data_IF_041876104176
#
_entry.id   IF_041876104176
#
_cell.length_a   1.000
_cell.length_b   1.000
_cell.length_c   1.000
_cell.angle_alpha   90.00
_cell.angle_beta   90.00
_cell.angle_gamma   90.00
#
_symmetry.space_group_name_H-M   'P 1'
#
loop_
_entity.id
_entity.type
_entity.pdbx_description
1 polymer ?
#
# COMPACT_ATOMS: atom_id res chain seq x y z
N UNK A 1 -33.07 -16.71 -12.62
CA UNK A 1 -33.15 -15.96 -11.13
C UNK A 1 -32.62 -15.06 -11.00
N UNK A 2 -32.44 -13.80 -10.61
CA UNK A 2 -31.96 -12.16 -10.23
C UNK A 2 -31.45 -12.70 -9.18
N UNK A 3 -30.31 -11.84 -8.81
CA UNK A 3 -29.07 -11.94 -7.50
C UNK A 3 -30.46 -10.94 -6.83
N UNK A 4 -30.10 -11.14 -5.46
CA UNK A 4 -31.19 -10.26 -4.34
C UNK A 4 -30.37 -8.88 -4.22
N UNK A 5 -31.36 -8.00 -4.00
CA UNK A 5 -30.54 -6.61 -4.10
C UNK A 5 -29.41 -6.22 -3.39
N UNK A 6 -29.37 -6.93 -1.99
CA UNK A 6 -27.76 -6.92 -1.75
C UNK A 6 -26.84 -7.02 -2.14
N UNK A 7 -26.83 -8.04 -3.05
CA UNK A 7 -25.42 -8.74 -3.45
C UNK A 7 -25.42 -8.43 -4.92
N UNK A 8 -26.53 -7.78 -5.68
CA UNK A 8 -26.35 -6.84 -6.83
C UNK A 8 -25.65 -5.60 -6.30
N UNK A 9 -25.75 -4.89 -5.18
CA UNK A 9 -25.08 -3.57 -4.90
C UNK A 9 -23.34 -4.39 -4.40
N UNK A 10 -23.50 -5.38 -3.70
CA UNK A 10 -22.12 -6.15 -3.56
C UNK A 10 -21.20 -6.22 -4.63
N UNK A 11 -21.76 -6.65 -5.75
CA UNK A 11 -21.01 -6.76 -6.98
C UNK A 11 -20.72 -5.59 -8.09
N UNK A 12 -21.45 -4.37 -7.63
CA UNK A 12 -21.41 -3.22 -8.15
C UNK A 12 -20.36 -2.49 -7.90
N UNK A 13 -19.98 -2.66 -6.40
CA UNK A 13 -18.67 -2.57 -5.63
C UNK A 13 -17.80 -3.11 -6.06
N UNK A 14 -17.98 -4.42 -5.74
CA UNK A 14 -16.81 -5.18 -6.17
C UNK A 14 -16.24 -5.28 -7.32
N UNK A 15 -16.74 -4.51 -8.74
CA UNK A 15 -16.28 -4.44 -10.10
C UNK A 15 -15.78 -3.18 -10.39
N UNK A 16 -16.08 -2.56 -9.11
CA UNK A 16 -14.56 -1.52 -8.93
C UNK A 16 -13.42 -1.41 -8.34
N UNK A 17 -13.54 -2.10 -6.91
CA UNK A 17 -12.47 -3.20 -6.26
C UNK A 17 -11.75 -4.96 -6.55
N UNK A 18 -11.71 -4.81 -7.90
CA UNK A 18 -11.37 -6.56 -8.42
C UNK A 18 -10.45 -6.80 -8.00
N UNK A 19 -9.36 -5.88 -7.26
CA UNK A 19 -7.77 -6.74 -6.71
C UNK A 19 -8.01 -6.53 -5.56
N UNK A 20 -8.52 -5.78 -4.96
CA UNK A 20 -9.21 -5.53 -3.42
C UNK A 20 -10.26 -6.53 -2.70
N UNK A 21 -9.94 -7.20 -1.21
CA UNK A 21 -10.83 -7.91 -0.71
C UNK A 21 -11.87 -7.06 -0.19
N UNK A 22 -13.08 -7.14 -0.20
CA UNK A 22 -14.55 -5.75 -0.20
C UNK A 22 -15.01 -6.82 1.48
N UNK A 23 -14.59 -5.89 2.89
CA UNK A 23 -15.26 -5.91 3.57
C UNK A 23 -16.09 -5.41 3.61
N UNK A 24 -17.81 -6.08 3.84
CA UNK A 24 -19.20 -5.23 3.36
C UNK A 24 -19.98 -5.24 4.96
N UNK A 25 -19.90 -4.23 5.17
CA UNK A 25 -20.62 -3.93 6.57
C UNK A 25 -21.81 -4.59 6.46
N UNK A 26 -22.41 -5.54 7.44
CA UNK A 26 -23.83 -6.01 7.50
C UNK A 26 -23.85 -6.02 9.40
N UNK A 27 -24.68 -5.61 10.17
CA UNK A 27 -24.94 -5.20 11.56
C UNK A 27 -23.63 -5.40 11.82
N UNK A 28 -23.37 -6.35 13.09
CA UNK A 28 -22.09 -6.44 13.96
C UNK A 28 -20.86 -6.82 13.15
N UNK A 29 -21.25 -7.24 11.60
CA UNK A 29 -19.94 -8.29 11.61
C UNK A 29 -19.58 -7.57 10.19
N UNK A 30 -18.55 -7.61 9.61
CA UNK A 30 -17.97 -7.64 7.84
C UNK A 30 -17.92 -8.58 7.07
N UNK A 31 -18.71 -8.97 6.08
CA UNK A 31 -19.17 -10.09 5.90
C UNK A 31 -18.45 -10.04 3.89
N UNK A 32 -17.22 -11.04 3.78
CA UNK A 32 -16.86 -10.90 2.37
C UNK A 32 -18.00 -12.54 1.82
N UNK A 33 -18.04 -11.77 0.51
CA UNK A 33 -18.60 -12.76 -0.46
C UNK A 33 -17.94 -13.66 -1.33
N UNK A 34 -18.13 -14.44 -1.98
CA UNK A 34 -17.77 -15.14 -3.34
C UNK A 34 -15.97 -15.65 -3.90
N UNK A 35 -15.38 -15.02 -4.52
CA UNK A 35 -13.76 -15.04 -4.54
C UNK A 35 -13.44 -14.68 -3.14
N UNK A 36 -13.85 -13.10 -2.95
CA UNK A 36 -13.38 -12.71 -1.27
C UNK A 36 -13.35 -13.29 -0.47
N UNK A 37 -14.64 -14.52 -0.23
CA UNK A 37 -15.12 -15.45 0.77
C UNK A 37 -13.94 -16.10 0.72
N UNK A 38 -13.64 -17.28 -0.17
CA UNK A 38 -13.05 -18.06 -0.42
C UNK A 38 -10.88 -17.75 0.27
N UNK A 39 -10.83 -16.61 -0.73
CA UNK A 39 -9.15 -16.46 0.11
C UNK A 39 -9.23 -15.41 1.36
N UNK A 40 -10.21 -14.91 2.12
CA UNK A 40 -10.47 -14.30 2.84
C UNK A 40 -10.68 -15.89 4.19
N UNK A 41 -10.97 -16.42 4.02
CA UNK A 41 -11.28 -18.20 4.66
C UNK A 41 -10.14 -18.52 5.02
N UNK A 42 -9.36 -18.73 3.57
CA UNK A 42 -8.27 -19.41 3.86
C UNK A 42 -7.05 -18.82 4.33
N UNK A 43 -7.00 -17.44 4.48
CA UNK A 43 -5.56 -16.62 4.15
C UNK A 43 -5.91 -16.47 6.10
N UNK A 44 -6.70 -15.88 6.78
CA UNK A 44 -7.34 -15.93 8.15
C UNK A 44 -7.50 -17.13 9.03
N UNK A 45 -7.89 -18.04 8.13
CA UNK A 45 -8.58 -19.65 8.87
C UNK A 45 -10.05 -19.03 9.63
N UNK A 46 -10.76 -18.84 8.58
CA UNK A 46 -12.24 -18.81 8.80
C UNK A 46 -12.70 -19.41 8.55
N UNK A 47 -13.88 -19.97 9.14
CA UNK A 47 -15.14 -20.95 8.76
C UNK A 47 -15.70 -20.20 7.27
N UNK A 48 -16.00 -20.70 6.11
CA UNK A 48 -16.56 -21.03 5.12
C UNK A 48 -18.01 -21.50 5.26
N UNK A 49 -18.93 -20.84 5.02
CA UNK A 49 -20.15 -20.54 5.09
C UNK A 49 -20.66 -20.63 3.50
N UNK A 50 -22.28 -20.24 3.57
CA UNK A 50 -22.90 -20.02 2.29
C UNK A 50 -23.65 -19.05 2.65
N UNK A 51 -24.61 -18.28 2.02
CA UNK A 51 -25.96 -17.00 2.35
C UNK A 51 -26.48 -17.15 0.71
N UNK A 52 -27.63 -17.23 0.73
CA UNK A 52 -28.85 -17.16 0.17
C UNK A 52 -28.34 -15.90 -0.42
N UNK A 53 -28.31 -15.68 -1.75
CA UNK A 53 -28.13 -14.30 -2.80
C UNK A 53 -29.15 -14.45 -3.75
N UNK A 54 -30.37 -15.23 -3.97
CA UNK A 54 -31.40 -15.46 -4.74
C UNK A 54 -31.29 -16.34 -5.59
N UNK A 55 -29.87 -17.23 -5.78
CA UNK A 55 -29.93 -17.98 -6.88
C UNK A 55 -30.11 -19.19 -6.43
N UNK A 56 -29.95 -20.59 -6.94
CA UNK A 56 -30.20 -22.09 -6.60
C UNK A 56 -29.25 -22.55 -5.18
N UNK A 57 -28.09 -21.94 -5.91
CA UNK A 57 -26.68 -21.95 -5.40
C UNK A 57 -26.63 -21.14 -4.34
N UNK A 58 -25.93 -21.08 -2.83
CA UNK A 58 -25.60 -20.32 -2.09
C UNK A 58 -24.17 -19.66 -2.16
N UNK A 59 -24.38 -17.74 -2.01
CA UNK A 59 -22.63 -17.29 -2.54
C UNK A 59 -21.96 -17.57 -1.39
N UNK A 60 -21.39 -18.03 -1.28
CA UNK A 60 -19.95 -18.25 -0.20
C UNK A 60 -19.58 -17.36 0.49
N UNK A 61 -19.72 -17.47 1.97
CA UNK A 61 -19.29 -16.35 2.68
C UNK A 61 -18.87 -16.40 3.58
N UNK A 62 -17.75 -15.60 4.19
CA UNK A 62 -17.57 -15.52 5.66
C UNK A 62 -17.19 -14.17 5.93
N UNK A 63 -17.08 -14.20 7.78
CA UNK A 63 -16.87 -12.66 7.55
C UNK A 63 -16.77 -12.66 9.20
N UNK A 64 -16.09 -11.60 9.61
CA UNK A 64 -15.21 -11.51 11.15
C UNK A 64 -16.19 -9.92 11.96
N UNK A 65 -16.36 -10.07 13.11
CA UNK A 65 -16.58 -9.20 13.75
C UNK A 65 -16.00 -7.79 13.79
N UNK A 66 -16.94 -6.63 13.64
CA UNK A 66 -16.40 -5.53 13.24
C UNK A 66 -15.64 -5.04 14.22
N UNK A 67 -15.31 -5.07 15.44
CA UNK A 67 -14.44 -4.87 16.70
C UNK A 67 -13.74 -5.32 16.36
N UNK A 68 -13.51 -6.47 15.59
CA UNK A 68 -12.05 -7.20 15.88
C UNK A 68 -11.37 -6.76 13.98
N UNK A 69 -11.83 -6.20 13.42
CA UNK A 69 -11.69 -6.29 11.96
C UNK A 69 -10.18 -5.83 11.56
N UNK A 70 -9.77 -4.99 12.22
CA UNK A 70 -8.25 -4.49 12.36
C UNK A 70 -7.43 -5.31 12.64
N UNK A 71 -7.44 -6.26 13.52
CA UNK A 71 -6.76 -7.58 13.49
C UNK A 71 -6.71 -8.93 12.32
N UNK A 72 -7.77 -8.77 11.43
CA UNK A 72 -7.48 -9.74 10.21
C UNK A 72 -7.34 -8.73 9.19
N UNK A 73 -7.55 -7.70 9.17
CA UNK A 73 -6.71 -6.42 8.20
C UNK A 73 -5.63 -6.14 8.19
N UNK A 74 -4.85 -6.47 8.72
CA UNK A 74 -3.23 -6.70 9.31
C UNK A 74 -2.49 -7.59 8.75
N UNK A 75 -3.07 -8.98 9.06
CA UNK A 75 -2.79 -10.30 8.73
C UNK A 75 -2.70 -10.15 7.12
N UNK A 76 -3.93 -9.94 6.67
CA UNK A 76 -4.27 -9.84 5.08
C UNK A 76 -3.10 -8.97 4.44
N UNK A 77 -2.53 -7.86 5.14
CA UNK A 77 -1.79 -6.78 4.71
C UNK A 77 -0.63 -6.93 4.88
N UNK A 78 -0.31 -7.87 5.35
CA UNK A 78 0.79 -9.02 5.93
C UNK A 78 1.47 -9.51 4.38
N UNK A 79 0.42 -10.12 4.08
CA UNK A 79 0.41 -11.03 2.91
C UNK A 79 0.11 -10.22 2.16
N UNK A 80 -0.30 -9.14 1.88
CA UNK A 80 0.19 -8.13 0.12
C UNK A 80 -0.90 -7.80 -0.19
N UNK A 81 -2.44 -8.73 0.61
CA UNK A 81 -3.60 -8.04 -0.01
C UNK A 81 -3.89 -6.92 0.43
N UNK A 82 -5.08 -6.26 -0.61
CA UNK A 82 -5.20 -4.71 -0.28
C UNK A 82 -6.81 -4.99 0.37
N UNK A 83 -6.98 -3.93 1.35
CA UNK A 83 -8.96 -4.43 1.30
C UNK A 83 -9.82 -2.99 1.35
N UNK A 84 -11.12 -3.32 1.23
CA UNK A 84 -11.69 -2.34 0.91
C UNK A 84 -12.65 -2.19 1.85
N UNK A 85 -12.74 -1.51 2.99
CA UNK A 85 -13.95 -1.16 3.92
C UNK A 85 -15.18 -0.13 3.29
N UNK A 86 -16.58 -1.28 3.32
CA UNK A 86 -17.46 -1.07 3.28
C UNK A 86 -18.30 -0.80 4.55
N UNK A 87 -18.50 0.83 4.43
CA UNK A 87 -19.84 0.75 5.44
C UNK A 87 -21.34 1.43 5.58
N UNK A 88 -22.09 1.32 6.05
CA UNK A 88 -23.21 1.76 6.04
C UNK A 88 -23.60 3.27 6.22
N UNK A 89 -23.70 4.07 4.57
CA UNK A 89 -23.65 5.10 5.32
C UNK A 89 -25.30 5.67 5.51
N UNK A 90 -26.32 5.20 5.29
CA UNK A 90 -27.70 5.37 5.88
C UNK A 90 -27.81 4.59 7.32
N UNK A 91 -28.91 5.00 7.83
CA UNK A 91 -29.48 4.37 9.32
C UNK A 91 -30.20 3.40 8.76
N UNK A 92 -30.48 2.81 9.12
CA UNK A 92 -31.53 0.96 8.85
C UNK A 92 -33.02 1.85 9.28
N UNK A 93 -33.92 2.36 8.75
CA UNK A 93 -35.10 2.63 8.87
C UNK A 93 -35.27 4.27 8.59
N UNK A 94 -34.20 4.92 7.99
CA UNK A 94 -34.44 6.05 7.36
C UNK A 94 -35.33 6.32 5.64
N UNK A 95 -34.54 5.14 5.69
CA UNK A 95 -35.13 4.98 3.84
C UNK A 95 -36.06 3.46 3.79
N UNK A 96 -37.05 4.01 2.95
CA UNK A 96 -37.91 2.69 1.99
C UNK A 96 -37.13 2.01 1.25
N UNK A 97 -35.82 0.98 1.68
CA UNK A 97 -35.25 0.38 0.49
C UNK A 97 -33.91 -0.38 1.30
N UNK A 98 -32.94 -0.46 0.80
CA UNK A 98 -31.60 -1.14 1.30
C UNK A 98 -31.06 -0.06 1.48
N UNK A 99 -29.93 -0.67 2.54
CA UNK A 99 -29.54 0.43 3.34
C UNK A 99 -28.36 0.81 2.49
N UNK A 100 -27.77 2.44 2.11
CA UNK A 100 -26.70 2.61 1.13
C UNK A 100 -25.55 2.16 1.74
N UNK A 101 -24.60 1.79 0.79
CA UNK A 101 -22.90 1.23 1.54
C UNK A 101 -22.38 1.71 0.67
N UNK A 102 -21.13 2.38 0.99
CA UNK A 102 -19.74 3.03 0.11
C UNK A 102 -18.50 2.73 0.73
N UNK A 103 -18.01 2.36 0.24
CA UNK A 103 -16.28 2.10 -0.01
C UNK A 103 -16.33 3.29 0.83
N UNK A 104 -15.51 4.00 2.37
CA UNK A 104 -14.88 4.49 2.93
C UNK A 104 -13.80 4.72 3.33
N UNK A 105 -13.02 3.90 3.03
CA UNK A 105 -11.68 3.79 3.12
C UNK A 105 -10.83 2.28 2.05
N UNK A 106 -10.01 2.41 1.33
CA UNK A 106 -9.08 1.21 1.10
C UNK A 106 -7.62 1.42 1.83
N UNK A 107 -7.34 -0.19 2.13
CA UNK A 107 -6.20 -0.07 3.20
C UNK A 107 -5.18 -1.47 2.58
N UNK A 108 -4.06 -0.30 2.20
CA UNK A 108 -3.28 -1.23 1.27
C UNK A 108 -1.84 -1.28 2.44
N UNK A 109 -0.76 -2.53 1.32
CA UNK A 109 0.04 -2.10 2.63
C UNK A 109 1.30 -0.77 2.88
N UNK A 110 0.99 -0.12 1.77
CA UNK A 110 2.11 1.10 1.92
C UNK A 110 1.41 2.12 3.07
N UNK A 111 -0.55 2.00 3.04
CA UNK A 111 -1.29 2.79 3.21
C UNK A 111 -1.77 2.61 4.48
N UNK A 112 -1.24 2.10 5.60
CA UNK A 112 -1.35 1.57 6.71
C UNK A 112 -1.00 3.04 7.32
N UNK A 113 -2.25 3.37 8.41
CA UNK A 113 -2.39 4.31 9.53
C UNK A 113 -2.26 4.04 11.27
N UNK A 114 -2.98 3.04 10.87
CA UNK A 114 -3.36 2.69 12.27
C UNK A 114 -2.20 2.16 13.05
N UNK A 115 -2.15 2.12 14.53
CA UNK A 115 -1.31 2.10 15.27
C UNK A 115 -1.13 0.67 15.46
N UNK A 116 -2.25 0.03 15.95
CA UNK A 116 -1.72 -1.84 15.72
C UNK A 116 -1.48 -2.47 14.86
N UNK A 117 -1.80 -1.24 13.32
CA UNK A 117 -1.33 -2.37 11.87
C UNK A 117 0.56 -1.99 11.72
N UNK A 118 0.81 -0.99 12.63
CA UNK A 118 2.32 -0.08 12.32
C UNK A 118 2.92 -1.18 13.19
N UNK A 119 4.41 -1.39 12.78
CA UNK A 119 5.22 -1.71 13.41
C UNK A 119 6.07 -0.77 14.23
N UNK A 120 6.10 -0.18 15.57
CA UNK A 120 6.27 0.78 16.22
C UNK A 120 8.34 1.55 15.92
N UNK A 121 9.31 0.55 15.01
CA UNK A 121 10.70 0.64 15.18
C UNK A 121 10.61 1.14 13.59
N UNK A 122 9.71 0.79 12.58
CA UNK A 122 10.12 0.73 11.13
C UNK A 122 9.16 1.46 10.61
N UNK A 123 9.51 2.28 9.51
CA UNK A 123 8.63 3.11 8.77
C UNK A 123 8.23 2.12 7.94
N UNK A 124 6.91 2.81 7.34
CA UNK A 124 6.07 1.65 6.75
C UNK A 124 5.69 3.32 5.04
N UNK A 125 6.69 2.75 3.89
CA UNK A 125 7.65 3.28 2.73
C UNK A 125 6.18 2.80 1.64
N UNK A 126 5.21 3.99 1.64
CA UNK A 126 4.82 3.54 -0.15
C UNK A 126 5.71 4.08 -1.43
N UNK A 127 6.08 3.38 -2.06
CA UNK A 127 6.98 3.66 -2.89
C UNK A 127 5.73 4.34 -4.89
N UNK A 128 6.51 5.27 -5.63
CA UNK A 128 5.66 5.51 -6.97
C UNK A 128 7.34 4.92 -7.43
N UNK A 129 6.97 4.44 -8.62
CA UNK A 129 8.30 4.44 -9.46
C UNK A 129 7.71 4.67 -11.30
N UNK A 130 8.38 5.91 -11.98
CA UNK A 130 8.35 6.26 -12.80
C UNK A 130 9.19 5.69 -14.17
N UNK A 131 9.17 4.91 -15.06
CA UNK A 131 10.44 4.88 -15.94
C UNK A 131 9.64 5.50 -17.40
N UNK A 132 10.73 6.34 -18.17
CA UNK A 132 10.61 6.82 -19.41
C UNK A 132 12.26 6.96 -19.76
N UNK A 133 12.63 6.32 -21.21
CA UNK A 133 13.53 6.16 -21.89
C UNK A 133 14.35 5.42 -21.17
N UNK A 134 16.01 5.81 -20.28
CA UNK A 134 16.60 5.38 -20.02
C UNK A 134 16.67 5.51 -18.23
N UNK A 135 15.47 6.39 -18.02
CA UNK A 135 15.75 7.03 -16.57
C UNK A 135 14.46 6.56 -15.71
N UNK A 136 14.65 6.69 -14.42
CA UNK A 136 13.98 6.28 -13.60
C UNK A 136 13.78 7.40 -12.69
N UNK A 137 12.44 7.62 -12.67
CA UNK A 137 11.91 8.74 -10.92
C UNK A 137 11.21 7.59 -10.09
N UNK A 138 11.99 7.83 -8.76
CA UNK A 138 11.38 7.17 -7.54
C UNK A 138 10.57 8.51 -6.86
N UNK A 139 9.74 8.35 -6.15
CA UNK A 139 8.82 8.85 -4.77
C UNK A 139 8.76 8.23 -3.79
N UNK A 140 8.46 8.07 -2.91
CA UNK A 140 8.28 7.40 -1.60
C UNK A 140 7.42 8.58 -0.10
N UNK A 141 6.90 7.84 0.42
CA UNK A 141 6.13 8.32 1.61
C UNK A 141 5.96 7.30 2.48
N UNK A 142 6.02 7.96 4.15
CA UNK A 142 5.91 7.26 5.07
C UNK A 142 4.47 8.21 5.37
N UNK A 143 3.18 7.48 5.72
CA UNK A 143 1.77 8.53 5.74
C UNK A 143 1.67 8.77 7.19
N UNK A 144 2.86 7.85 8.04
CA UNK A 144 2.66 8.02 9.36
C UNK A 144 3.13 9.15 10.23
N UNK A 145 4.34 9.41 9.36
CA UNK A 145 5.03 10.10 10.01
C UNK A 145 5.38 11.94 8.67
N UNK A 146 4.40 11.53 7.73
CA UNK A 146 4.77 12.69 6.57
C UNK A 146 5.71 12.95 5.60
N UNK A 147 7.06 12.32 5.73
CA UNK A 147 8.28 11.72 5.18
C UNK A 147 7.89 11.73 3.66
N UNK A 148 8.29 12.46 2.80
CA UNK A 148 8.21 12.28 1.33
C UNK A 148 9.32 12.98 0.97
N UNK A 149 10.12 11.44 0.09
CA UNK A 149 11.23 11.65 -0.63
C UNK A 149 11.02 11.20 -2.04
N UNK A 150 11.98 11.78 -2.21
CA UNK A 150 12.33 12.05 -3.89
C UNK A 150 14.03 11.28 -4.61
N UNK A 151 14.21 10.64 -5.77
CA UNK A 151 15.41 10.43 -6.10
C UNK A 151 14.97 10.21 -7.76
N UNK A 152 16.53 10.82 -8.67
CA UNK A 152 15.96 10.61 -10.13
C UNK A 152 17.26 9.73 -10.43
N UNK A 153 17.22 8.76 -11.73
CA UNK A 153 18.65 7.95 -11.86
C UNK A 153 18.23 8.07 -13.50
N UNK A 154 19.37 8.64 -14.09
CA UNK A 154 19.30 8.97 -16.02
C UNK A 154 20.42 7.94 -16.20
N UNK A 155 21.08 7.85 -15.53
CA UNK A 155 22.25 6.62 -16.25
C UNK A 155 22.57 5.63 -14.88
N UNK A 156 22.62 4.09 -15.32
CA UNK A 156 22.81 3.10 -14.52
C UNK A 156 21.77 3.28 -13.59
N UNK A 157 20.58 3.32 -14.20
CA UNK A 157 18.95 3.47 -13.56
C UNK A 157 18.49 2.41 -12.51
N UNK A 158 18.94 1.21 -13.26
CA UNK A 158 18.43 -0.40 -12.79
C UNK A 158 19.22 -0.40 -10.88
N UNK A 159 20.81 -0.33 -11.45
CA UNK A 159 21.88 -0.15 -10.26
C UNK A 159 21.01 0.14 -9.31
N UNK A 160 21.13 1.74 -9.52
CA UNK A 160 20.74 2.54 -8.16
C UNK A 160 19.34 2.42 -7.49
N UNK A 161 18.68 2.22 -8.44
CA UNK A 161 17.05 1.73 -7.84
C UNK A 161 17.21 0.58 -7.64
N UNK A 162 18.23 -0.25 -7.47
CA UNK A 162 17.99 -1.78 -6.81
C UNK A 162 18.37 -1.37 -5.46
N UNK A 163 19.48 -1.18 -5.15
CA UNK A 163 20.27 -0.15 -3.93
C UNK A 163 19.26 0.44 -3.36
N UNK A 164 18.33 1.36 -3.72
CA UNK A 164 17.78 2.81 -2.96
C UNK A 164 16.24 1.64 -2.79
N UNK A 165 15.93 0.83 -3.40
CA UNK A 165 14.99 -0.59 -3.09
C UNK A 165 14.87 -1.01 -1.62
N UNK A 166 16.73 -1.86 -1.90
CA UNK A 166 17.03 -2.98 -0.29
C UNK A 166 17.60 -1.45 0.19
N UNK A 167 17.46 -0.38 0.36
CA UNK A 167 17.95 0.36 1.67
C UNK A 167 16.46 0.74 2.06
N UNK A 168 15.75 1.37 1.75
CA UNK A 168 14.26 1.98 2.03
C UNK A 168 13.11 0.77 1.99
N UNK A 169 13.02 0.01 1.54
CA UNK A 169 12.74 -1.29 1.96
C UNK A 169 10.84 -1.03 1.85
N UNK A 170 10.27 -0.59 0.82
CA UNK A 170 9.06 0.06 0.66
C UNK A 170 8.15 -1.36 0.99
N UNK A 171 7.01 -1.02 1.58
CA UNK A 171 5.80 -2.27 1.97
C UNK A 171 5.10 -2.19 0.90
N UNK A 172 4.88 -1.49 -0.21
CA UNK A 172 3.98 -1.65 -1.51
C UNK A 172 4.74 -0.37 -2.54
N UNK A 173 4.87 -1.16 -3.70
CA UNK A 173 5.25 0.03 -4.72
C UNK A 173 4.11 0.32 -5.95
N UNK A 174 3.97 1.41 -6.44
CA UNK A 174 2.96 1.31 -7.68
C UNK A 174 4.20 2.03 -8.72
N UNK A 175 3.94 2.01 -9.86
CA UNK A 175 4.56 1.91 -11.14
C UNK A 175 3.44 2.28 -12.30
N UNK A 176 4.57 2.98 -13.84
CA UNK A 176 3.62 3.02 -14.77
C UNK A 176 4.54 1.46 -15.61
N UNK A 177 3.77 1.36 -16.67
CA UNK A 177 3.47 0.10 -17.33
C UNK A 177 5.32 0.04 -17.86
N UNK A 178 5.96 0.91 -18.17
CA UNK A 178 7.43 0.99 -19.10
C UNK A 178 8.17 0.38 -18.33
N UNK A 179 8.34 0.87 -16.27
CA UNK A 179 8.96 -0.27 -15.39
C UNK A 179 8.95 -1.53 -15.81
N UNK A 180 8.15 -2.52 -16.21
CA UNK A 180 7.95 -3.54 -16.47
C UNK A 180 9.12 -4.22 -17.03
N UNK A 181 9.55 -3.38 -18.41
CA UNK A 181 10.57 -3.68 -19.10
C UNK A 181 11.88 -2.92 -18.11
N UNK A 182 11.89 -2.95 -17.20
CA UNK A 182 13.51 -2.68 -16.72
C UNK A 182 14.06 -4.05 -15.74
N UNK A 183 15.26 -4.17 -15.54
CA UNK A 183 15.80 -5.02 -14.71
C UNK A 183 15.84 -4.76 -13.27
N UNK A 184 14.90 -4.48 -12.48
CA UNK A 184 14.62 -4.29 -11.16
C UNK A 184 14.40 -6.04 -10.45
N UNK A 185 15.32 -6.21 -9.49
CA UNK A 185 14.93 -6.99 -8.48
C UNK A 185 13.96 -6.69 -7.25
N UNK A 186 12.77 -7.47 -7.54
CA UNK A 186 11.93 -7.21 -6.27
C UNK A 186 12.14 -8.02 -5.57
N UNK A 187 13.06 -9.09 -5.36
CA UNK A 187 13.32 -10.11 -4.62
C UNK A 187 14.16 -9.47 -3.59
N UNK A 188 14.82 -8.34 -4.06
CA UNK A 188 15.37 -7.70 -2.73
C UNK A 188 15.00 -6.27 -1.84
N UNK A 189 13.76 -6.61 -2.21
CA UNK A 189 12.88 -5.11 -1.59
C UNK A 189 12.60 -5.09 -0.17
N UNK A 190 11.87 -6.57 0.32
CA UNK A 190 11.72 -7.07 1.23
C UNK A 190 12.05 -8.91 2.44
N UNK A 191 13.15 -8.76 2.98
CA UNK A 191 13.77 -9.58 3.51
C UNK A 191 12.20 -10.68 4.26
N UNK A 192 11.94 -11.86 3.23
CA UNK A 192 10.64 -12.71 4.05
C UNK A 192 9.44 -12.24 4.00
N UNK A 193 9.03 -10.54 2.99
CA UNK A 193 7.88 -10.54 3.00
C UNK A 193 7.31 -10.66 1.42
N UNK A 194 5.99 -9.99 1.46
CA UNK A 194 5.57 -9.64 0.13
C UNK A 194 5.42 -7.74 0.32
N UNK A 195 5.85 -7.89 -0.91
CA UNK A 195 5.86 -6.42 -1.28
C UNK A 195 4.85 -6.15 -2.40
N UNK A 196 4.17 -5.86 -2.69
CA UNK A 196 2.70 -5.75 -3.80
C UNK A 196 3.62 -4.50 -4.63
N UNK A 197 3.81 -4.94 -5.89
CA UNK A 197 4.02 -4.45 -7.24
C UNK A 197 2.79 -4.32 -8.21
N UNK A 198 2.66 -3.20 -8.13
CA UNK A 198 1.16 -3.23 -9.45
C UNK A 198 1.14 -1.79 -9.80
N UNK A 199 0.94 -2.05 -11.42
CA UNK A 199 1.10 -0.74 -12.33
C UNK A 199 -0.48 0.42 -12.10
N UNK A 200 0.20 1.54 -11.88
CA UNK A 200 -1.27 2.52 -11.66
C UNK A 200 -2.03 3.24 -12.79
N UNK A 201 -2.46 3.75 -12.74
CA UNK A 201 -3.19 4.61 -13.59
C UNK A 201 -2.39 4.91 -14.53
N UNK A 202 -2.22 4.90 -16.15
CA UNK A 202 -0.86 5.82 -16.28
C UNK A 202 -1.23 7.52 -16.88
N UNK A 203 -2.68 7.69 -16.71
CA UNK A 203 -2.92 9.17 -16.74
C UNK A 203 -2.45 9.78 -15.42
N UNK A 204 -2.46 9.32 -14.35
CA UNK A 204 -1.46 10.12 -13.16
C UNK A 204 -0.03 9.99 -12.85
N UNK A 205 0.74 9.26 -14.11
CA UNK A 205 1.84 9.81 -14.21
C UNK A 205 2.26 10.92 -15.33
N UNK A 206 1.09 11.32 -16.17
CA UNK A 206 1.22 12.38 -16.81
C UNK A 206 1.94 13.46 -16.53
N UNK A 207 3.19 14.07 -16.76
CA UNK A 207 3.34 15.51 -16.41
C UNK A 207 2.84 16.34 -16.22
N UNK A 208 1.57 17.14 -16.37
CA UNK A 208 0.97 17.74 -16.89
C UNK A 208 0.10 17.93 -15.37
N UNK A 209 -0.43 15.85 -15.54
CA UNK A 209 -1.42 16.12 -14.16
C UNK A 209 -1.06 15.67 -13.22
N UNK A 210 0.49 15.45 -13.25
CA UNK A 210 1.56 15.23 -11.97
C UNK A 210 1.82 16.17 -11.37
N UNK A 211 2.40 16.84 -12.47
CA UNK A 211 2.74 18.98 -12.14
C UNK A 211 1.83 19.31 -11.04
N UNK A 212 -0.05 19.33 -11.54
CA UNK A 212 -0.80 19.74 -10.93
C UNK A 212 -1.15 19.02 -9.62
N UNK A 213 -1.00 17.96 -9.28
CA UNK A 213 -1.31 17.55 -8.13
C UNK A 213 0.00 18.03 -7.16
N UNK A 214 1.22 17.40 -7.29
CA UNK A 214 2.32 18.09 -6.34
C UNK A 214 1.97 19.50 -6.49
N UNK A 215 1.84 20.70 -7.48
CA UNK A 215 1.44 21.87 -7.12
C UNK A 215 0.48 21.91 -5.94
N UNK A 216 -0.54 21.41 -5.56
CA UNK A 216 -1.75 21.57 -5.27
C UNK A 216 -0.97 21.09 -3.26
N UNK A 217 -0.53 19.68 -3.28
CA UNK A 217 -0.37 18.83 -2.42
C UNK A 217 0.86 19.56 -1.57
N UNK A 218 1.95 19.51 -2.52
CA UNK A 218 3.57 20.18 -1.67
C UNK A 218 3.60 21.20 -1.48
N UNK A 219 3.51 22.00 -0.57
CA UNK A 219 4.17 23.38 -0.16
C UNK A 219 5.46 23.79 -0.51
N UNK A 220 6.03 22.73 0.01
CA UNK A 220 7.42 23.13 -0.25
C UNK A 220 7.84 22.11 -1.48
N UNK A 221 8.42 22.29 -2.64
CA UNK A 221 8.89 21.23 -3.82
C UNK A 221 9.94 21.65 -4.21
N UNK A 222 10.47 22.76 -4.06
CA UNK A 222 11.58 23.37 -4.94
C UNK A 222 12.59 22.07 -5.19
N UNK A 223 13.22 20.81 -4.67
CA UNK A 223 13.81 19.77 -4.37
C UNK A 223 13.78 19.16 -5.86
N UNK A 224 12.19 19.46 -6.30
CA UNK A 224 11.24 18.23 -7.39
C UNK A 224 11.95 19.36 -8.44
N UNK A 225 12.21 20.73 -8.43
CA UNK A 225 12.06 22.04 -9.54
C UNK A 225 13.56 21.33 -10.49
N UNK A 226 12.76 20.86 -11.99
CA UNK A 226 13.89 20.08 -13.18
C UNK A 226 14.17 18.90 -12.76
N UNK A 227 13.38 18.11 -12.16
CA UNK A 227 13.01 16.37 -12.43
C UNK A 227 12.31 16.17 -13.01
N UNK A 228 11.78 15.99 -14.34
CA UNK A 228 10.86 15.59 -14.44
C UNK A 228 10.27 14.13 -14.34
N UNK A 229 10.89 13.06 -14.29
CA UNK A 229 10.77 11.67 -13.71
C UNK A 229 10.36 11.71 -12.30
N UNK A 230 10.75 12.51 -11.57
CA UNK A 230 10.44 12.71 -10.30
C UNK A 230 9.17 13.09 -10.02
N UNK A 231 9.12 14.13 -10.68
CA UNK A 231 7.47 14.79 -10.47
C UNK A 231 6.32 14.27 -11.21
N UNK A 232 6.58 13.14 -12.25
CA UNK A 232 5.82 12.18 -12.82
C UNK A 232 5.59 11.44 -11.58
N UNK A 233 6.71 10.77 -10.76
CA UNK A 233 6.47 9.83 -9.81
C UNK A 233 5.74 10.08 -8.17
N UNK A 234 5.93 11.58 -8.08
CA UNK A 234 5.34 11.99 -6.97
C UNK A 234 3.94 12.24 -7.32
N UNK A 235 3.35 13.21 -8.60
CA UNK A 235 2.15 13.10 -8.45
C UNK A 235 1.68 12.41 -9.06
N UNK A 236 1.57 10.69 -9.14
CA UNK A 236 1.29 9.77 -9.46
C UNK A 236 0.88 9.16 -7.57
N UNK A 237 2.11 9.19 -6.76
CA UNK A 237 1.99 8.53 -5.30
C UNK A 237 0.85 9.47 -4.88
N UNK A 238 0.78 10.78 -4.98
CA UNK A 238 -0.33 11.71 -3.95
C UNK A 238 -1.47 11.41 -4.78
N UNK A 239 -1.90 10.80 -5.91
CA UNK A 239 -3.39 10.59 -6.58
C UNK A 239 -3.25 9.59 -5.77
N UNK A 240 -2.30 8.33 -6.02
CA UNK A 240 -2.99 7.46 -5.55
C UNK A 240 -3.44 7.34 -4.05
N UNK A 241 -2.63 8.11 -3.66
CA UNK A 241 -2.78 8.51 -1.79
C UNK A 241 -4.56 8.75 -1.62
N UNK A 242 -4.77 10.27 -2.31
CA UNK A 242 -6.02 10.28 -2.58
C UNK A 242 -7.02 9.71 -2.81
N UNK A 243 -6.85 9.13 -3.70
CA UNK A 243 -7.57 7.67 -4.24
C UNK A 243 -8.17 6.55 -2.75
N UNK A 244 -7.08 6.42 -2.23
CA UNK A 244 -7.20 5.39 -0.74
C UNK A 244 -7.47 5.91 0.15
N UNK A 245 -7.15 7.38 0.51
CA UNK A 245 -7.31 7.41 1.80
C UNK A 245 -8.43 8.33 1.71
N UNK A 246 -8.87 8.59 0.83
CA UNK A 246 -10.22 9.47 0.53
C UNK A 246 -10.23 11.10 1.48
N UNK A 247 -9.42 11.38 1.67
CA UNK A 247 -9.13 12.10 2.72
C UNK A 247 -7.52 13.00 2.31
N UNK A 248 -7.62 14.47 2.52
CA UNK A 248 -6.44 14.94 2.30
C UNK A 248 -5.38 14.62 3.69
N UNK A 249 -4.41 14.89 3.06
CA UNK A 249 -2.98 14.39 4.02
C UNK A 249 -2.33 15.44 4.44
N UNK A 250 -2.94 16.70 5.00
CA UNK A 250 -2.30 18.04 5.16
C UNK A 250 -0.82 17.68 5.68
N UNK A 251 -0.59 16.73 6.28
CA UNK A 251 0.80 16.81 6.91
C UNK A 251 1.83 16.21 6.11
N UNK A 252 1.87 15.89 5.37
CA UNK A 252 2.92 15.88 3.70
C UNK A 252 2.83 17.29 3.32
N UNK A 253 4.23 18.04 3.20
CA UNK A 253 3.47 18.95 2.80
C UNK A 253 5.11 19.83 2.21
N UNK A 254 5.91 18.53 2.41
CA UNK A 254 7.29 18.81 2.16
C UNK A 254 7.67 17.74 1.75
N UNK A 255 9.08 17.92 0.00
CA UNK A 255 9.65 16.79 -0.67
C UNK A 255 11.17 16.86 -0.25
N UNK A 256 11.67 15.94 0.20
CA UNK A 256 13.61 16.41 0.06
C UNK A 256 14.38 15.28 -0.99
N UNK A 257 14.93 15.87 -1.49
CA UNK A 257 15.84 14.75 -2.31
C UNK A 257 16.79 14.07 -1.40
N UNK A 258 16.85 12.92 -1.81
CA UNK A 258 17.88 11.81 -1.22
C UNK A 258 18.64 11.99 -2.81
N UNK A 259 19.64 11.87 -2.36
CA UNK A 259 21.30 11.97 -2.80
C UNK A 259 21.80 10.32 -2.78
N UNK A 260 21.81 9.78 -4.02
CA UNK A 260 22.55 8.43 -3.75
C UNK A 260 24.00 8.32 -3.49
N UNK A 261 24.71 9.30 -4.18
CA UNK A 261 25.86 9.41 -3.50
C UNK A 261 26.59 9.81 -2.47
N UNK A 262 25.58 10.10 -1.63
CA UNK A 262 25.77 10.74 -0.12
C UNK A 262 25.71 9.30 0.68
N UNK A 263 25.70 8.39 -0.08
CA UNK A 263 25.93 7.09 1.01
C UNK A 263 26.99 6.34 0.55
N UNK A 264 27.37 5.21 1.19
CA UNK A 264 28.12 3.82 0.59
C UNK A 264 27.22 2.80 -0.25
N UNK A 265 27.60 3.00 -1.31
CA UNK A 265 27.04 1.67 -2.30
C UNK A 265 26.72 0.79 -1.41
N UNK A 266 26.08 -0.16 -0.69
CA UNK A 266 25.93 -1.52 -0.52
C UNK A 266 24.88 -2.30 -0.83
N UNK A 267 24.91 -2.96 -1.95
CA UNK A 267 23.88 -3.95 -2.77
C UNK A 267 23.21 -4.51 -1.87
N UNK A 268 21.90 -5.41 -2.43
CA UNK A 268 20.73 -5.59 -1.47
C UNK A 268 21.16 -7.39 -0.78
N UNK A 269 22.42 -8.12 -1.98
CA UNK A 269 22.98 -9.22 -1.43
C UNK A 269 24.28 -9.37 -0.18
N UNK A 270 25.00 -7.92 -0.62
CA UNK A 270 25.94 -7.48 0.86
C UNK A 270 24.71 -7.18 1.83
N UNK A 271 24.10 -6.47 1.93
CA UNK A 271 23.22 -6.03 2.81
C UNK A 271 22.44 -7.43 3.77
N UNK A 272 22.18 -8.07 3.16
CA UNK A 272 21.74 -9.54 3.45
C UNK A 272 22.78 -10.56 4.39
N UNK A 273 23.84 -10.56 3.29
CA UNK A 273 24.88 -11.45 4.11
C UNK A 273 25.73 -10.55 5.23
N UNK A 274 25.97 -9.60 5.20
CA UNK A 274 26.52 -8.84 6.83
C UNK A 274 25.12 -8.73 7.72
N UNK A 275 23.83 -8.88 7.42
CA UNK A 275 22.53 -9.08 8.45
C UNK A 275 22.61 -7.85 9.09
N UNK A 276 22.72 -6.52 8.08
CA UNK A 276 22.71 -5.41 8.71
C UNK A 276 21.96 -4.75 9.59
N UNK A 277 20.45 -5.46 9.33
CA UNK A 277 19.26 -4.85 9.28
C UNK A 277 18.67 -6.08 10.03
N UNK A 278 18.19 -7.38 9.33
CA UNK A 278 17.99 -8.36 9.69
C UNK A 278 18.65 -9.98 9.77
N UNK A 279 18.57 -11.07 10.33
CA UNK A 279 19.63 -11.79 10.32
C UNK A 279 18.68 -12.96 9.82
N UNK A 280 19.76 -13.84 9.03
CA UNK A 280 19.18 -14.62 7.81
C UNK A 280 18.88 -16.23 8.62
N UNK A 281 18.89 -16.06 10.14
CA UNK A 281 18.54 -17.65 10.62
C UNK A 281 17.19 -16.95 11.37
N UNK A 282 16.77 -15.96 11.99
CA UNK A 282 15.67 -15.56 13.07
C UNK A 282 14.63 -14.57 12.32
N UNK A 283 13.22 -14.74 12.03
CA UNK A 283 12.73 -13.85 11.33
C UNK A 283 12.14 -12.45 12.02
N UNK A 284 12.87 -12.00 13.34
CA UNK A 284 12.81 -11.17 14.44
C UNK A 284 13.93 -10.21 14.49
N UNK A 285 15.19 -10.02 13.41
CA UNK A 285 16.35 -9.38 13.70
C UNK A 285 17.16 -9.82 14.48
N UNK A 286 16.98 -10.53 15.59
CA UNK A 286 18.13 -10.96 16.38
C UNK A 286 19.15 -11.13 15.79
N UNK A 287 20.63 -10.69 16.50
CA UNK A 287 21.76 -10.88 15.74
C UNK A 287 22.20 -10.01 14.59
N UNK A 288 20.80 -9.08 14.29
CA UNK A 288 21.40 -8.06 13.69
C UNK A 288 22.24 -6.96 13.96
N UNK A 289 23.43 -6.18 13.17
CA UNK A 289 24.10 -5.19 13.44
C UNK A 289 23.00 -3.66 14.08
N UNK A 290 21.86 -3.96 13.06
CA UNK A 290 20.85 -3.07 14.19
C UNK A 290 20.81 -3.14 15.18
N UNK A 291 20.19 -3.74 15.12
CA UNK A 291 19.57 -4.66 16.56
C UNK A 291 20.67 -5.12 18.02
N UNK A 292 21.97 -4.75 17.50
CA UNK A 292 22.99 -4.78 18.61
C UNK A 292 23.22 -3.60 19.06
N UNK A 293 23.25 -2.49 17.75
CA UNK A 293 23.60 -1.00 18.33
C UNK A 293 22.76 -0.65 18.80
N UNK A 294 21.25 -0.35 18.27
CA UNK A 294 20.17 -0.19 18.69
C UNK A 294 19.97 -0.29 20.07
N UNK A 295 20.53 1.49 20.90
CA UNK A 295 19.54 1.14 22.27
C UNK A 295 18.64 2.60 22.48
N UNK A 296 17.91 2.71 21.37
CA UNK A 296 16.50 3.40 21.60
C UNK A 296 15.19 3.04 22.90
N UNK A 297 14.92 4.37 23.34
CA UNK A 297 13.60 3.45 23.85
C UNK A 297 12.37 4.16 23.42
N UNK A 298 12.58 4.15 22.90
CA UNK A 298 10.94 5.10 21.41
C UNK A 298 11.04 4.85 20.56
N UNK A 299 9.56 4.47 19.94
CA UNK A 299 9.76 4.94 18.46
C UNK A 299 10.26 5.48 17.97
N UNK A 300 10.31 7.01 17.67
CA UNK A 300 10.58 7.81 17.12
C UNK A 300 12.26 7.96 17.21
N UNK A 301 12.70 7.35 18.36
CA UNK A 301 14.26 7.27 18.64
C UNK A 301 14.87 6.14 17.22
N UNK A 302 13.84 5.42 17.28
CA UNK A 302 14.66 4.25 16.41
C UNK A 302 14.20 4.46 15.05
N UNK A 303 13.52 5.40 14.59
CA UNK A 303 13.52 5.69 13.06
C UNK A 303 14.46 6.45 12.42
#
# INVERSE_FOLDING_TARGET
MALSPMMQQYMQIKDRYKDTLVFYRLGDFYEMFFDDAIVASRELELTLTGRDCGLEERAPMCGVPFHAVEGYVAKLLEKGYKVAICEQTTKPGEQKGIVERNIVREITPGTKIDSEMLVDNVNNYLMSLYAEGNGVGASWVDISTGEFNHAQFDAQAALHLNELLSRVAPSEIICNAAMLNTSVDLSLVKFGGVCPFSIFDETAYDFDNAYKVVKKDLKDRKSLEGKRLCICAAGALLEYLERTQKRTLKHISKSEQENVEDFMGIDGNARKTLELTSSMGEGNGRGSLYKFLNRTSTAMGAR
#
